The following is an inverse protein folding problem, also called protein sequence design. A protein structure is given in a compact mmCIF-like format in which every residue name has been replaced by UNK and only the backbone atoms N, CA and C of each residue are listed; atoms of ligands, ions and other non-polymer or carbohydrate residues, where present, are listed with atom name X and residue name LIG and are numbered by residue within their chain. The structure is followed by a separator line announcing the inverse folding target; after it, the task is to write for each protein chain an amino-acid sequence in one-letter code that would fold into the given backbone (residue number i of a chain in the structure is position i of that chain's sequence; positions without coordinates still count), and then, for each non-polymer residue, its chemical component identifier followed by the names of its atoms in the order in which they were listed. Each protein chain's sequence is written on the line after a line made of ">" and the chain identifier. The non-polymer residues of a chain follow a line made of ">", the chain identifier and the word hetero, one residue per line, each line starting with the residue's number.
data_IF_772202922260
#
_entry.id   IF_772202922260
#
_cell.length_a   1.000
_cell.length_b   1.000
_cell.length_c   1.000
_cell.angle_alpha   90.00
_cell.angle_beta   90.00
_cell.angle_gamma   90.00
#
_symmetry.space_group_name_H-M   'P 1'
#
loop_
_entity.id
_entity.type
_entity.pdbx_description
1 polymer ?
#
# COMPACT_ATOMS: atom_id res chain seq x y z
N UNK A 1 -6.03 -12.77 -8.08
CA UNK A 1 -5.21 -13.60 -6.60
C UNK A 1 -4.78 -15.36 -6.67
N UNK A 2 -4.27 -15.97 -6.05
CA UNK A 2 -4.69 -17.36 -6.15
C UNK A 2 -5.28 -17.77 -5.09
N UNK A 3 -6.53 -19.02 -5.05
CA UNK A 3 -7.07 -19.07 -4.35
C UNK A 3 -6.80 -19.62 -2.48
N UNK A 4 -5.33 -19.96 -2.73
CA UNK A 4 -4.46 -20.38 -1.52
C UNK A 4 -4.33 -19.27 -1.11
N UNK A 5 -4.10 -18.58 -1.19
CA UNK A 5 -3.91 -16.79 -0.82
C UNK A 5 -4.84 -16.15 -0.53
N UNK A 6 -5.97 -16.38 -1.29
CA UNK A 6 -6.79 -15.74 -0.58
C UNK A 6 -7.53 -16.78 1.06
N UNK A 7 -7.57 -17.55 1.04
CA UNK A 7 -7.86 -18.71 1.83
C UNK A 7 -6.62 -18.25 2.90
N UNK A 8 -5.63 -17.86 3.13
CA UNK A 8 -4.93 -17.81 4.09
C UNK A 8 -5.39 -16.20 4.84
N UNK A 9 -5.66 -15.48 3.79
CA UNK A 9 -5.68 -13.80 4.55
C UNK A 9 -7.04 -14.34 5.23
N UNK A 10 -8.18 -14.97 4.52
CA UNK A 10 -9.37 -15.16 5.06
C UNK A 10 -9.19 -15.97 6.75
N UNK A 11 -8.40 -17.02 6.66
CA UNK A 11 -8.51 -17.68 7.68
C UNK A 11 -7.23 -16.52 8.98
N UNK A 12 -6.42 -15.48 8.68
CA UNK A 12 -5.77 -14.45 9.34
C UNK A 12 -7.19 -13.80 9.64
N UNK A 13 -8.03 -13.60 9.05
CA UNK A 13 -9.66 -12.37 9.30
C UNK A 13 -10.24 -13.59 10.68
N UNK A 14 -10.40 -14.40 10.16
CA UNK A 14 -11.27 -15.37 11.40
C UNK A 14 -10.19 -15.68 12.41
N UNK A 15 -9.09 -15.75 12.69
CA UNK A 15 -7.94 -15.74 13.41
C UNK A 15 -8.51 -14.59 14.54
N UNK A 16 -8.89 -13.70 14.37
CA UNK A 16 -9.00 -12.40 15.14
C UNK A 16 -10.14 -12.36 15.80
N UNK A 17 -11.45 -13.08 15.67
CA UNK A 17 -12.37 -13.58 16.82
C UNK A 17 -12.14 -15.14 17.75
N UNK A 18 -10.83 -15.21 18.06
CA UNK A 18 -10.42 -16.61 18.68
C UNK A 18 -11.36 -15.73 20.12
N UNK A 19 -11.91 -16.78 21.06
CA UNK A 19 -12.05 -16.80 22.36
C UNK A 19 -13.70 -15.67 21.99
N UNK A 20 -13.80 -15.44 21.20
CA UNK A 20 -15.41 -14.21 20.84
C UNK A 20 -16.45 -14.79 21.51
N UNK A 21 -16.98 -16.05 21.85
CA UNK A 21 -17.82 -16.86 22.12
C UNK A 21 -17.95 -16.45 23.91
N UNK A 22 -16.92 -16.73 24.51
CA UNK A 22 -16.35 -16.80 25.74
C UNK A 22 -16.24 -15.13 26.41
N UNK A 23 -15.16 -14.41 25.31
CA UNK A 23 -15.24 -13.00 25.79
C UNK A 23 -16.14 -12.28 25.76
N UNK A 24 -17.05 -12.56 24.89
CA UNK A 24 -18.24 -11.13 24.14
C UNK A 24 -19.30 -11.71 24.61
N UNK A 25 -19.89 -12.51 23.58
CA UNK A 25 -20.93 -13.17 23.50
C UNK A 25 -21.96 -13.64 25.38
N UNK A 26 -20.54 -13.78 25.96
CA UNK A 26 -21.36 -14.11 27.69
C UNK A 26 -22.25 -12.69 27.85
N UNK A 27 -21.22 -11.64 27.80
CA UNK A 27 -21.69 -10.78 28.15
C UNK A 27 -23.03 -9.65 27.62
N UNK A 28 -22.95 -9.82 26.06
CA UNK A 28 -24.33 -9.51 25.82
C UNK A 28 -25.59 -10.45 26.25
N UNK A 29 -25.29 -11.84 25.99
CA UNK A 29 -26.26 -12.90 26.65
C UNK A 29 -26.42 -12.16 28.17
N UNK A 30 -25.69 -12.05 28.83
CA UNK A 30 -26.19 -11.05 30.32
C UNK A 30 -26.85 -10.21 29.91
N UNK A 31 -26.91 -9.36 29.43
CA UNK A 31 -27.42 -7.85 29.31
C UNK A 31 -29.17 -8.34 28.78
N UNK A 32 -28.83 -9.61 27.74
CA UNK A 32 -30.28 -9.41 27.17
C UNK A 32 -31.55 -10.65 28.05
N UNK A 33 -30.46 -11.22 29.10
CA UNK A 33 -31.31 -12.25 30.01
C UNK A 33 -32.11 -10.96 31.18
N UNK A 34 -30.73 -9.73 31.39
CA UNK A 34 -31.28 -9.03 32.73
C UNK A 34 -32.09 -7.73 32.16
N UNK A 35 -32.45 -7.61 30.83
CA UNK A 35 -33.24 -7.05 29.87
C UNK A 35 -32.73 -5.59 30.89
N UNK A 36 -30.87 -5.08 30.38
CA UNK A 36 -30.38 -3.92 31.03
C UNK A 36 -29.66 -3.77 29.49
N UNK A 37 -29.78 -2.22 29.50
CA UNK A 37 -28.94 -1.17 28.85
C UNK A 37 -27.71 -1.89 28.07
N UNK A 38 -27.06 -2.48 26.74
CA UNK A 38 -25.59 -2.50 26.79
C UNK A 38 -25.15 -1.26 26.44
N UNK A 39 -23.73 -1.04 27.17
CA UNK A 39 -23.29 0.54 27.01
C UNK A 39 -22.06 -0.46 25.93
N UNK A 40 -22.24 0.12 24.55
CA UNK A 40 -21.42 -0.19 23.63
C UNK A 40 -19.97 0.43 23.34
N UNK A 41 -20.25 2.02 23.54
CA UNK A 41 -19.21 2.66 23.70
C UNK A 41 -18.29 2.35 24.85
N UNK A 42 -18.51 2.23 25.79
CA UNK A 42 -17.41 1.93 26.70
C UNK A 42 -16.80 0.87 26.39
N UNK A 43 -17.63 -0.49 25.90
CA UNK A 43 -17.11 -1.51 25.79
C UNK A 43 -16.18 -1.82 24.42
N UNK A 44 -16.81 -0.79 23.51
CA UNK A 44 -15.34 -0.92 22.44
C UNK A 44 -14.01 -0.18 22.81
N UNK A 45 -14.20 -0.10 23.76
CA UNK A 45 -13.07 1.50 24.39
C UNK A 45 -12.18 0.38 24.92
N UNK A 46 -12.50 -0.53 25.64
CA UNK A 46 -12.33 -1.71 26.39
C UNK A 46 -11.66 -2.89 25.85
N UNK A 47 -12.72 -2.98 24.32
CA UNK A 47 -12.30 -4.59 23.71
C UNK A 47 -11.92 -4.39 22.24
N UNK A 48 -11.58 -3.09 22.23
CA UNK A 48 -11.08 -2.62 20.05
C UNK A 48 -10.06 -1.37 20.52
N UNK A 49 -9.34 -2.08 18.99
CA UNK A 49 -8.47 -0.50 18.92
C UNK A 49 -8.84 0.25 18.50
N UNK A 50 -8.78 1.68 18.77
CA UNK A 50 -8.97 2.71 18.12
C UNK A 50 -9.92 2.32 16.52
N UNK A 51 -10.71 2.49 16.37
CA UNK A 51 -11.20 2.07 15.15
C UNK A 51 -10.58 3.42 14.30
N UNK A 52 -9.69 3.24 13.08
CA UNK A 52 -9.87 4.43 12.13
C UNK A 52 -10.33 5.29 11.57
N UNK A 53 -11.58 4.88 11.01
CA UNK A 53 -12.84 5.78 10.44
C UNK A 53 -14.08 6.11 11.19
N UNK A 54 -14.84 5.03 12.19
CA UNK A 54 -15.64 5.61 13.17
C UNK A 54 -15.20 5.46 14.71
N UNK A 55 -16.07 6.65 15.57
CA UNK A 55 -16.25 6.86 16.89
C UNK A 55 -16.53 5.29 17.38
N UNK A 56 -16.20 5.27 18.49
CA UNK A 56 -16.83 4.07 19.60
C UNK A 56 -18.40 4.24 19.53
N UNK A 57 -19.18 3.09 19.58
CA UNK A 57 -20.78 3.37 19.41
C UNK A 57 -21.54 3.33 18.36
N UNK A 58 -20.79 3.92 17.35
CA UNK A 58 -21.18 4.22 15.89
C UNK A 58 -21.13 3.85 14.94
N UNK A 59 -21.63 3.47 13.79
CA UNK A 59 -20.82 3.49 12.47
C UNK A 59 -21.68 4.30 11.27
N UNK A 60 -21.05 5.04 11.04
CA UNK A 60 -22.50 6.15 10.81
C UNK A 60 -22.45 6.22 8.83
N UNK A 61 -22.76 5.30 8.16
CA UNK A 61 -22.98 4.98 7.34
C UNK A 61 -24.38 3.72 6.70
N UNK A 62 -25.26 4.51 7.89
CA UNK A 62 -26.65 3.40 7.25
C UNK A 62 -26.86 1.97 7.50
N UNK A 63 -25.71 1.54 8.52
CA UNK A 63 -25.63 0.35 8.85
C UNK A 63 -26.64 -0.13 10.21
N UNK A 64 -27.42 1.36 10.96
CA UNK A 64 -28.49 1.32 11.76
C UNK A 64 -29.35 2.46 10.82
N UNK A 65 -30.73 2.31 11.24
CA UNK A 65 -31.77 3.06 10.24
C UNK A 65 -31.85 3.88 11.25
N UNK A 66 -31.62 5.28 10.90
CA UNK A 66 -32.09 6.37 11.80
C UNK A 66 -34.00 6.29 12.08
N UNK A 67 -34.66 5.71 10.97
CA UNK A 67 -35.92 5.88 11.44
C UNK A 67 -36.72 4.99 11.99
N UNK A 68 -35.82 3.80 12.15
CA UNK A 68 -35.94 2.57 12.85
C UNK A 68 -36.22 2.93 14.11
N UNK A 69 -35.66 4.24 15.01
CA UNK A 69 -35.59 4.49 16.73
C UNK A 69 -36.93 4.69 17.46
N UNK A 70 -37.72 4.80 16.16
CA UNK A 70 -39.11 5.25 16.92
C UNK A 70 -39.78 3.75 17.65
N UNK A 71 -39.90 2.96 17.99
CA UNK A 71 -39.57 1.75 18.97
C UNK A 71 -38.57 1.16 19.22
N UNK A 72 -37.76 1.12 19.91
CA UNK A 72 -36.48 0.72 20.76
C UNK A 72 -36.74 -0.56 21.62
N UNK A 73 -36.75 -1.72 20.80
CA UNK A 73 -36.36 -3.06 21.60
C UNK A 73 -35.54 -3.30 22.19
N UNK A 74 -35.43 -4.19 23.48
CA UNK A 74 -34.14 -4.39 23.96
C UNK A 74 -33.34 -5.63 23.06
N UNK A 75 -34.36 -6.39 22.68
CA UNK A 75 -33.34 -7.31 21.41
C UNK A 75 -33.16 -7.00 20.32
N UNK A 76 -33.91 -6.02 19.68
CA UNK A 76 -33.37 -5.44 18.65
C UNK A 76 -31.83 -4.73 18.80
N UNK A 77 -31.68 -3.84 20.27
CA UNK A 77 -30.99 -2.52 20.75
C UNK A 77 -29.24 -3.49 20.94
N UNK A 78 -29.93 -4.65 21.49
CA UNK A 78 -28.66 -5.73 22.11
C UNK A 78 -27.91 -6.77 20.81
N UNK A 79 -28.69 -6.95 19.99
CA UNK A 79 -28.58 -8.14 18.45
C UNK A 79 -27.87 -6.54 17.52
N UNK A 80 -27.84 -5.40 17.39
CA UNK A 80 -27.46 -4.33 16.36
C UNK A 80 -26.23 -4.01 17.09
N UNK A 81 -26.17 -3.81 18.62
CA UNK A 81 -25.07 -3.53 19.03
C UNK A 81 -24.00 -5.12 19.27
N UNK A 82 -24.32 -6.22 19.23
CA UNK A 82 -23.67 -7.16 18.92
C UNK A 82 -22.87 -7.31 17.63
N UNK A 83 -24.24 -6.87 16.34
CA UNK A 83 -23.33 -6.65 15.23
C UNK A 83 -22.56 -5.94 14.97
N UNK A 84 -22.38 -4.59 15.11
CA UNK A 84 -21.72 -2.93 15.23
C UNK A 84 -20.54 -3.76 16.00
N UNK A 85 -20.33 -4.06 16.97
CA UNK A 85 -19.02 -4.45 17.63
C UNK A 85 -18.68 -5.95 16.56
N UNK A 86 -19.09 -6.72 16.24
CA UNK A 86 -18.42 -7.72 15.13
C UNK A 86 -18.10 -7.06 14.29
N UNK A 87 -18.69 -6.60 13.62
CA UNK A 87 -18.77 -5.79 12.15
C UNK A 87 -16.83 -4.90 12.44
N UNK A 88 -16.82 -4.24 13.90
CA UNK A 88 -15.42 -2.97 14.03
C UNK A 88 -14.68 -3.87 14.33
N UNK A 89 -14.81 -5.31 14.97
CA UNK A 89 -13.71 -6.29 15.37
C UNK A 89 -12.89 -6.81 13.90
N UNK A 90 -14.14 -7.17 12.91
CA UNK A 90 -13.72 -7.43 11.19
C UNK A 90 -12.91 -6.53 10.53
N UNK A 91 -13.69 -5.09 10.78
CA UNK A 91 -12.64 -3.95 10.28
C UNK A 91 -11.25 -4.41 10.56
N UNK A 92 -11.22 -4.39 11.99
CA UNK A 92 -9.80 -4.52 12.14
C UNK A 92 -9.03 -5.66 11.86
N UNK A 93 -9.09 -6.75 11.65
CA UNK A 93 -8.72 -7.92 11.29
C UNK A 93 -8.25 -7.29 10.02
N UNK A 94 -9.22 -7.05 9.05
CA UNK A 94 -9.38 -6.58 7.81
C UNK A 94 -7.95 -5.35 7.43
N UNK A 95 -7.94 -4.31 8.51
CA UNK A 95 -6.77 -3.74 8.44
C UNK A 95 -5.30 -4.62 8.83
N UNK A 96 -5.53 -4.97 9.80
CA UNK A 96 -4.12 -6.02 9.73
C UNK A 96 -4.03 -6.41 8.75
N UNK A 97 -4.65 -7.17 7.42
CA UNK A 97 -4.45 -7.95 6.25
C UNK A 97 -3.67 -6.87 5.74
N UNK A 98 -4.50 -6.00 5.53
CA UNK A 98 -3.85 -4.72 4.19
C UNK A 98 -2.91 -4.16 4.64
N UNK A 99 -2.77 -4.20 5.76
CA UNK A 99 -0.99 -3.04 6.51
C UNK A 99 -0.08 -4.63 5.66
N UNK A 100 -0.32 -5.97 6.57
CA UNK A 100 0.60 -7.08 6.08
C UNK A 100 0.77 -6.98 4.13
N UNK A 101 -0.45 -6.68 3.70
CA UNK A 101 -0.15 -6.66 2.19
C UNK A 101 0.73 -5.50 1.83
N UNK A 102 0.81 -4.62 2.34
CA UNK A 102 1.49 -3.47 2.13
C UNK A 102 2.83 -3.69 2.00
N UNK A 103 3.24 -4.22 3.47
CA UNK A 103 4.49 -4.33 3.95
C UNK A 103 5.03 -5.83 2.96
N UNK A 104 5.13 -6.41 2.67
CA UNK A 104 5.05 -7.72 1.76
C UNK A 104 5.09 -6.90 0.17
N UNK A 105 4.65 -5.86 -0.21
CA UNK A 105 4.37 -5.30 -1.97
C UNK A 105 6.16 -4.36 -1.26
N UNK A 106 6.02 -3.71 -0.61
CA UNK A 106 7.21 -3.11 -0.32
C UNK A 106 8.50 -3.61 -0.23
N UNK A 107 8.63 -4.93 0.48
CA UNK A 107 9.54 -5.73 0.07
C UNK A 107 10.06 -6.76 -0.99
N UNK A 108 9.29 -6.92 -1.59
CA UNK A 108 9.44 -7.43 -2.99
C UNK A 108 9.68 -6.53 -4.15
N UNK A 109 9.50 -5.19 -3.55
CA UNK A 109 10.06 -4.07 -4.25
C UNK A 109 11.62 -3.74 -4.22
N UNK A 110 12.19 -4.80 -2.96
CA UNK A 110 13.52 -3.97 -2.69
C UNK A 110 14.54 -5.36 -3.12
N UNK A 111 13.85 -6.79 -2.92
CA UNK A 111 14.62 -7.53 -3.92
C UNK A 111 14.76 -7.84 -4.99
N UNK A 112 14.30 -7.12 -5.78
CA UNK A 112 13.96 -6.88 -7.26
C UNK A 112 15.13 -5.79 -7.69
N UNK A 113 15.93 -4.83 -6.69
CA UNK A 113 16.98 -4.11 -7.09
C UNK A 113 18.53 -4.61 -6.92
N UNK A 114 18.56 -5.83 -5.82
CA UNK A 114 19.80 -6.58 -5.40
C UNK A 114 20.48 -7.37 -6.41
N UNK A 115 19.86 -7.38 -7.28
CA UNK A 115 20.09 -9.08 -8.88
C UNK A 115 21.20 -8.51 -9.42
N UNK A 116 21.71 -6.97 -9.39
CA UNK A 116 22.24 -6.84 -10.72
C UNK A 116 23.13 -5.51 -10.41
N UNK A 117 23.48 -5.30 -9.10
CA UNK A 117 24.35 -4.35 -8.85
C UNK A 117 26.03 -4.74 -8.04
N UNK A 118 26.59 -6.03 -9.25
CA UNK A 118 27.74 -6.19 -8.13
C UNK A 118 28.59 -5.54 -9.85
N UNK A 119 28.80 -4.26 -9.90
CA UNK A 119 30.18 -4.08 -10.26
C UNK A 119 31.52 -3.17 -9.79
N UNK A 120 32.34 -3.73 -9.53
CA UNK A 120 33.46 -2.78 -8.45
C UNK A 120 33.80 -1.46 -8.89
N UNK A 121 33.71 -0.70 -8.64
CA UNK A 121 34.90 0.62 -8.36
C UNK A 121 34.97 1.06 -6.75
N UNK A 122 36.31 1.15 -6.94
CA UNK A 122 36.80 1.33 -5.46
C UNK A 122 36.71 2.78 -5.25
N UNK A 123 35.98 3.46 -4.49
CA UNK A 123 36.94 4.44 -3.83
C UNK A 123 36.15 5.83 -3.99
N UNK A 124 35.28 6.14 -2.88
CA UNK A 124 34.64 7.75 -2.64
C UNK A 124 34.23 7.59 -1.54
N UNK A 125 34.80 7.39 0.42
CA UNK A 125 33.81 7.90 1.45
C UNK A 125 33.24 9.24 1.02
N UNK A 126 32.08 9.46 0.90
CA UNK A 126 31.45 10.72 1.21
C UNK A 126 29.73 10.79 1.58
N UNK A 127 30.19 10.45 3.50
CA UNK A 127 28.52 10.14 4.15
C UNK A 127 27.91 11.49 3.64
N UNK A 128 26.80 11.22 2.76
CA UNK A 128 25.20 11.97 2.97
C UNK A 128 24.51 11.03 3.59
N UNK A 129 24.42 11.20 4.83
CA UNK A 129 23.52 10.88 5.36
C UNK A 129 21.63 11.63 4.76
N UNK A 130 21.33 11.34 4.15
CA UNK A 130 19.90 11.76 3.87
C UNK A 130 18.99 11.22 5.34
N UNK A 131 19.13 11.87 5.93
CA UNK A 131 17.93 11.74 7.02
C UNK A 131 17.56 13.22 6.83
N UNK A 132 15.92 12.70 6.58
CA UNK A 132 15.17 13.67 6.76
C UNK A 132 13.73 14.38 5.84
N UNK A 133 13.60 14.42 5.10
CA UNK A 133 12.15 14.41 4.54
C UNK A 133 11.31 13.59 3.45
N UNK A 134 11.32 12.24 3.98
CA UNK A 134 10.50 11.16 2.96
C UNK A 134 9.37 10.60 4.19
N UNK A 135 9.07 10.33 5.54
CA UNK A 135 8.69 9.97 6.01
C UNK A 135 7.47 9.75 5.89
N UNK A 136 6.66 11.62 6.19
CA UNK A 136 5.62 12.21 6.45
C UNK A 136 4.46 11.92 4.94
N UNK A 137 5.25 11.74 3.71
CA UNK A 137 4.24 11.19 2.83
C UNK A 137 3.98 10.24 2.67
N UNK A 138 4.66 8.78 2.85
CA UNK A 138 4.63 7.21 2.95
C UNK A 138 3.81 6.91 3.97
N UNK A 139 3.76 7.66 4.95
CA UNK A 139 2.84 7.57 6.14
C UNK A 139 1.45 7.64 6.15
N UNK A 140 1.03 8.76 5.33
CA UNK A 140 0.27 9.76 4.64
C UNK A 140 -1.19 8.76 3.35
N UNK A 141 0.01 8.60 2.61
CA UNK A 141 -0.31 7.58 1.65
C UNK A 141 -1.02 5.81 2.31
N UNK A 142 -0.06 5.92 3.26
CA UNK A 142 -0.76 3.94 3.97
C UNK A 142 -2.02 4.42 4.35
N UNK A 143 -1.89 5.29 5.04
CA UNK A 143 -3.56 5.76 5.88
C UNK A 143 -4.33 6.22 4.74
N UNK A 144 -4.28 6.90 3.98
CA UNK A 144 -5.46 7.01 2.72
C UNK A 144 -5.83 5.69 2.08
N UNK A 145 -4.57 4.68 1.62
CA UNK A 145 -4.99 3.48 1.45
C UNK A 145 -5.61 2.58 2.49
N UNK A 146 -4.99 2.59 3.44
CA UNK A 146 -6.13 1.43 4.87
C UNK A 146 -7.72 2.35 4.80
N UNK A 147 -7.52 3.62 4.73
CA UNK A 147 -8.80 4.37 5.21
C UNK A 147 -10.17 4.29 3.80
N UNK A 148 -9.34 3.85 2.77
CA UNK A 148 -10.11 4.00 1.37
C UNK A 148 -10.81 2.49 1.05
N UNK A 149 -10.17 1.43 1.47
CA UNK A 149 -10.95 0.47 1.89
C UNK A 149 -11.55 -0.20 2.87
N UNK A 150 -10.83 0.50 4.41
CA UNK A 150 -11.76 0.15 5.18
C UNK A 150 -13.76 0.55 5.19
N UNK A 151 -13.22 1.88 4.36
CA UNK A 151 -14.39 2.42 3.72
C UNK A 151 -15.11 1.31 3.06
N UNK A 152 -14.55 1.51 1.72
CA UNK A 152 -15.48 0.11 1.16
C UNK A 152 -16.25 -1.13 2.07
N UNK A 153 -15.22 -1.31 2.85
CA UNK A 153 -15.47 -2.99 3.39
C UNK A 153 -17.07 -2.62 4.29
N UNK A 154 -16.95 -1.38 4.83
CA UNK A 154 -17.87 -1.14 5.81
C UNK A 154 -18.93 -1.01 4.97
N UNK A 155 -18.71 -0.17 3.59
CA UNK A 155 -19.91 0.34 2.97
C UNK A 155 -21.19 -0.82 2.83
N UNK A 156 -20.92 -1.89 2.35
CA UNK A 156 -21.20 -3.26 2.28
C UNK A 156 -22.52 -3.44 3.27
N UNK A 157 -22.27 -2.84 4.65
CA UNK A 157 -22.84 -3.59 5.45
C UNK A 157 -24.39 -2.27 5.81
N UNK A 158 -23.94 -1.58 4.63
CA UNK A 158 -25.69 -0.76 4.39
C UNK A 158 -26.81 -1.01 4.37
N UNK A 159 -27.82 -0.90 5.18
CA UNK A 159 -29.02 -1.28 5.53
C UNK A 159 -29.27 -2.85 5.81
N UNK A 160 -27.87 -3.16 6.86
CA UNK A 160 -28.02 -4.41 7.26
C UNK A 160 -29.08 -4.65 8.49
N UNK A 161 -28.76 -3.08 9.30
CA UNK A 161 -30.18 -3.11 10.29
C UNK A 161 -31.92 -3.74 9.48
N UNK A 162 -32.19 -3.19 8.26
CA UNK A 162 -33.48 -3.39 7.45
C UNK A 162 -33.69 -4.22 6.96
N UNK A 163 -32.44 -5.23 6.55
CA UNK A 163 -32.48 -6.70 6.10
C UNK A 163 -32.87 -7.78 7.04
N UNK A 164 -31.71 -7.86 8.24
CA UNK A 164 -31.47 -8.62 8.70
C UNK A 164 -31.73 -8.63 10.41
N UNK A 165 -32.27 -7.83 10.96
CA UNK A 165 -32.32 -7.56 12.60
C UNK A 165 -33.54 -8.34 13.19
N UNK A 166 -34.48 -8.45 11.97
CA UNK A 166 -35.98 -8.95 12.27
C UNK A 166 -36.16 -9.78 12.21
N UNK A 167 -35.38 -10.46 11.67
CA UNK A 167 -35.66 -12.12 11.52
C UNK A 167 -34.82 -12.46 13.20
N UNK A 168 -33.78 -12.15 13.15
CA UNK A 168 -33.32 -12.66 14.48
C UNK A 168 -33.94 -11.80 15.91
N UNK A 169 -34.07 -11.16 15.66
CA UNK A 169 -35.18 -10.73 16.75
C UNK A 169 -36.21 -11.59 17.05
N UNK A 170 -37.12 -11.36 16.05
CA UNK A 170 -38.44 -12.23 15.78
C UNK A 170 -38.02 -13.70 16.74
N UNK A 171 -36.75 -14.43 15.77
CA UNK A 171 -36.32 -15.52 16.54
C UNK A 171 -36.24 -15.74 18.11
N UNK A 172 -35.84 -14.49 18.37
CA UNK A 172 -35.15 -14.69 19.54
C UNK A 172 -36.48 -14.46 20.54
N UNK A 173 -36.80 -13.74 20.36
CA UNK A 173 -38.18 -13.29 21.17
C UNK A 173 -39.03 -14.65 21.27
N UNK A 174 -39.48 -15.43 20.48
CA UNK A 174 -40.10 -16.73 20.19
C UNK A 174 -39.07 -17.87 21.09
N UNK A 175 -37.90 -17.83 21.87
CA UNK A 175 -37.39 -18.54 22.08
C UNK A 175 -36.93 -19.43 21.25
N UNK A 176 -36.86 -19.06 19.92
CA UNK A 176 -36.71 -20.11 18.84
C UNK A 176 -35.30 -19.48 18.21
N UNK A 177 -34.36 -20.12 17.19
CA UNK A 177 -33.66 -19.61 16.64
C UNK A 177 -33.65 -19.76 14.58
N UNK A 178 -32.86 -18.74 14.03
CA UNK A 178 -33.25 -18.71 12.92
C UNK A 178 -31.69 -19.91 12.49
N UNK A 179 -32.52 -20.45 11.15
CA UNK A 179 -31.62 -22.06 10.72
C UNK A 179 -30.35 -20.65 10.11
N UNK A 180 -29.47 -20.70 10.57
CA UNK A 180 -28.62 -20.65 9.99
C UNK A 180 -27.80 -20.80 9.15
N UNK A 181 -27.74 -22.15 8.51
CA UNK A 181 -26.99 -22.57 7.08
C UNK A 181 -28.07 -22.33 6.00
N UNK A 182 -29.31 -22.21 6.54
CA UNK A 182 -30.63 -21.77 5.14
C UNK A 182 -30.07 -20.38 5.09
N UNK A 183 -30.14 -19.78 5.96
CA UNK A 183 -30.07 -17.77 5.99
C UNK A 183 -29.05 -17.91 5.53
N UNK A 184 -27.48 -18.10 5.69
CA UNK A 184 -26.53 -18.04 4.87
C UNK A 184 -26.22 -18.13 3.36
N UNK A 185 -26.83 -19.05 3.04
CA UNK A 185 -27.26 -19.23 1.83
C UNK A 185 -28.18 -18.27 0.94
N UNK A 186 -28.87 -17.96 1.37
CA UNK A 186 -29.96 -16.77 0.87
C UNK A 186 -29.28 -15.28 0.94
N UNK A 187 -28.37 -15.17 1.83
CA UNK A 187 -27.91 -13.48 2.08
C UNK A 187 -26.39 -13.44 1.86
N UNK A 188 -25.74 -14.21 1.70
CA UNK A 188 -23.67 -14.35 1.36
C UNK A 188 -23.97 -15.29 0.37
N UNK A 189 -22.78 -14.63 -0.08
CA UNK A 189 -21.84 -15.84 -1.00
C UNK A 189 -20.87 -17.26 0.08
N UNK A 190 -20.97 -18.37 -0.76
CA UNK A 190 -20.26 -19.32 0.07
C UNK A 190 -19.09 -19.03 0.33
N UNK A 191 -19.05 -19.04 1.81
CA UNK A 191 -18.13 -18.81 2.69
C UNK A 191 -16.77 -19.53 2.17
N UNK A 192 -15.57 -19.20 2.47
CA UNK A 192 -14.49 -19.92 1.76
C UNK A 192 -13.45 -21.20 2.53
N UNK A 193 -14.15 -20.77 4.21
CA UNK A 193 -13.66 -21.12 5.15
C UNK A 193 -14.30 -22.22 5.48
N UNK A 194 -15.25 -21.87 6.03
CA UNK A 194 -16.66 -22.84 6.82
C UNK A 194 -17.71 -23.16 5.91
N UNK A 195 -17.92 -24.27 6.30
CA UNK A 195 -19.54 -24.28 5.94
C UNK A 195 -20.86 -23.93 6.29
N UNK A 196 -21.88 -23.66 5.30
CA UNK A 196 -23.05 -23.12 5.87
C UNK A 196 -23.65 -23.32 7.55
N UNK A 197 -23.92 -22.47 8.61
CA UNK A 197 -24.11 -22.60 9.67
C UNK A 197 -23.22 -23.34 10.37
N UNK A 198 -21.74 -23.17 9.78
CA UNK A 198 -20.61 -23.93 10.79
C UNK A 198 -19.85 -22.83 11.40
N UNK A 199 -19.34 -22.81 12.72
CA UNK A 199 -18.04 -21.53 12.77
C UNK A 199 -16.62 -22.63 13.24
N UNK A 200 -15.91 -22.27 13.52
CA UNK A 200 -14.42 -22.69 13.79
C UNK A 200 -14.32 -22.98 15.25
N UNK A 201 -13.90 -24.17 15.66
CA UNK A 201 -13.32 -24.10 16.90
C UNK A 201 -12.58 -23.01 17.69
N UNK A 202 -12.60 -22.34 18.78
CA UNK A 202 -11.84 -21.81 19.26
C UNK A 202 -12.59 -20.45 19.01
N UNK A 203 -13.39 -20.10 18.11
CA UNK A 203 -13.91 -18.51 18.03
C UNK A 203 -15.80 -18.86 18.82
N UNK A 204 -16.04 -20.34 18.29
CA UNK A 204 -17.17 -21.23 19.37
C UNK A 204 -16.50 -21.91 20.18
N UNK A 205 -17.12 -21.83 21.33
CA UNK A 205 -16.34 -22.65 22.60
C UNK A 205 -16.69 -24.14 22.19
N UNK A 206 -15.59 -24.88 22.63
CA UNK A 206 -15.54 -26.31 22.07
C UNK A 206 -16.30 -27.52 22.81
N UNK A 207 -16.21 -26.56 24.41
CA UNK A 207 -17.17 -27.16 25.01
C UNK A 207 -19.18 -27.06 25.23
N UNK A 208 -19.29 -25.99 23.99
CA UNK A 208 -20.94 -26.12 24.19
C UNK A 208 -21.63 -26.85 23.81
N UNK A 209 -22.92 -27.02 24.11
CA UNK A 209 -24.00 -27.56 24.03
C UNK A 209 -24.67 -26.91 23.40
N UNK A 210 -25.62 -26.78 22.04
CA UNK A 210 -26.56 -26.05 21.74
C UNK A 210 -27.42 -26.56 22.48
N UNK A 211 -28.59 -25.62 23.08
CA UNK A 211 -29.65 -26.07 22.72
C UNK A 211 -29.43 -25.52 24.77
N UNK A 212 -28.64 -25.62 24.98
CA UNK A 212 -29.47 -25.68 26.58
C UNK A 212 -29.58 -24.15 26.80
N UNK A 213 -28.76 -23.19 25.91
CA UNK A 213 -29.31 -21.56 26.37
C UNK A 213 -29.84 -20.61 25.17
N UNK A 214 -30.86 -20.50 24.62
CA UNK A 214 -31.88 -20.24 23.55
C UNK A 214 -31.21 -19.18 22.93
N UNK A 215 -30.72 -18.13 23.77
CA UNK A 215 -30.87 -17.05 24.27
C UNK A 215 -28.65 -16.62 23.28
N UNK A 216 -27.98 -17.31 24.40
CA UNK A 216 -26.89 -17.44 23.89
C UNK A 216 -26.57 -17.99 22.37
N UNK A 217 -27.53 -18.65 22.44
CA UNK A 217 -27.41 -19.59 21.02
C UNK A 217 -27.72 -19.05 20.11
N UNK A 218 -28.82 -17.92 19.87
CA UNK A 218 -29.34 -17.26 19.11
C UNK A 218 -28.22 -15.65 18.41
N UNK A 219 -27.77 -15.26 19.77
CA UNK A 219 -26.88 -14.35 19.96
C UNK A 219 -25.45 -14.59 19.11
N UNK A 220 -24.78 -15.90 19.64
CA UNK A 220 -24.48 -16.62 18.66
C UNK A 220 -24.15 -16.91 16.60
N UNK A 221 -25.51 -16.99 16.43
CA UNK A 221 -25.62 -17.34 15.32
C UNK A 221 -26.06 -16.04 14.55
N UNK A 222 -26.36 -15.00 15.82
CA UNK A 222 -26.36 -13.85 14.75
C UNK A 222 -25.08 -13.45 14.32
N UNK A 223 -24.19 -13.45 15.21
CA UNK A 223 -22.71 -12.94 15.41
C UNK A 223 -21.78 -13.79 14.15
N UNK A 224 -22.31 -15.05 14.36
CA UNK A 224 -21.75 -15.97 12.84
C UNK A 224 -22.18 -15.33 11.86
N UNK A 225 -23.27 -15.06 11.49
CA UNK A 225 -23.59 -14.34 9.91
C UNK A 225 -22.99 -13.65 9.65
N UNK A 226 -23.08 -12.65 10.88
CA UNK A 226 -22.00 -11.25 11.14
C UNK A 226 -20.86 -10.97 10.77
N UNK A 227 -19.85 -11.98 11.03
CA UNK A 227 -18.93 -12.16 10.87
C UNK A 227 -18.46 -13.08 9.24
N UNK A 228 -19.26 -13.94 9.24
CA UNK A 228 -18.81 -14.35 7.59
C UNK A 228 -19.96 -13.26 6.61
N UNK A 229 -20.48 -12.70 6.83
CA UNK A 229 -20.92 -11.94 5.78
C UNK A 229 -19.71 -10.34 5.46
N UNK A 230 -19.08 -10.29 6.85
CA UNK A 230 -18.31 -9.16 6.70
C UNK A 230 -16.78 -10.09 6.12
N UNK A 231 -16.48 -11.25 6.25
CA UNK A 231 -15.70 -12.21 5.39
C UNK A 231 -16.05 -12.34 3.35
N UNK A 232 -17.27 -12.27 3.75
CA UNK A 232 -17.47 -12.05 2.36
C UNK A 232 -16.91 -10.76 1.39
N UNK A 233 -17.28 -9.38 2.20
CA UNK A 233 -16.99 -8.60 1.67
C UNK A 233 -15.82 -8.11 1.94
N UNK A 234 -14.39 -8.94 2.98
CA UNK A 234 -13.01 -9.35 2.80
C UNK A 234 -12.41 -9.49 1.46
N UNK A 235 -13.17 -10.55 0.99
CA UNK A 235 -12.57 -11.53 0.16
C UNK A 235 -13.15 -10.53 -1.40
N UNK A 236 -14.28 -10.13 -1.77
CA UNK A 236 -13.85 -8.81 -2.81
C UNK A 236 -13.48 -8.14 -2.38
N UNK A 237 -13.12 -7.37 -1.42
CA UNK A 237 -12.14 -5.88 -1.15
C UNK A 237 -10.36 -6.65 -1.58
N UNK A 238 -10.14 -7.79 -0.76
CA UNK A 238 -8.95 -8.50 -1.39
C UNK A 238 -8.36 -8.83 -2.58
N UNK A 239 -9.30 -9.13 -3.42
CA UNK A 239 -9.26 -9.01 -5.29
C UNK A 239 -9.14 -7.61 -5.32
N UNK A 240 -9.92 -6.72 -5.34
CA UNK A 240 -9.79 -5.57 -5.71
C UNK A 240 -8.52 -4.81 -5.07
N UNK A 241 -7.95 -5.17 -4.35
CA UNK A 241 -6.64 -4.26 -3.66
C UNK A 241 -5.50 -5.55 -4.17
N UNK A 242 -5.63 -6.87 -4.66
CA UNK A 242 -4.35 -7.43 -5.83
C UNK A 242 -4.35 -7.22 -6.80
N UNK A 243 -5.59 -6.88 -7.50
CA UNK A 243 -5.51 -6.14 -9.00
C UNK A 243 -5.35 -4.53 -8.77
N UNK A 244 -5.35 -4.02 -8.14
CA UNK A 244 -4.92 -2.49 -8.04
C UNK A 244 -3.52 -2.38 -7.86
N UNK A 245 -2.77 -3.13 -6.87
CA UNK A 245 -1.20 -3.04 -6.62
C UNK A 245 -0.43 -4.46 -7.38
N UNK A 246 -1.36 -5.16 -8.13
CA UNK A 246 -0.45 -5.80 -9.69
C UNK A 246 -0.75 -4.37 -11.17
N UNK A 247 -1.93 -3.48 -11.01
CA UNK A 247 -1.51 -2.65 -11.92
C UNK A 247 -0.43 -1.75 -11.63
N UNK A 248 -0.37 -0.86 -10.62
CA UNK A 248 0.67 -0.47 -9.98
C UNK A 248 2.22 -1.06 -10.68
N UNK A 249 2.28 -1.90 -9.82
CA UNK A 249 3.91 -2.87 -10.07
C UNK A 249 4.16 -2.93 -11.58
N UNK A 250 2.75 -3.57 -12.64
CA UNK A 250 3.18 -2.99 -13.90
C UNK A 250 3.87 -2.12 -14.71
N UNK A 251 2.91 -0.89 -14.14
CA UNK A 251 3.25 0.52 -14.43
C UNK A 251 4.51 1.10 -13.74
N UNK A 252 4.92 0.91 -12.80
CA UNK A 252 6.32 0.86 -12.17
C UNK A 252 7.58 0.18 -13.04
N UNK A 253 7.29 -0.97 -13.11
CA UNK A 253 8.23 -1.60 -13.60
C UNK A 253 8.65 -1.04 -15.40
N UNK A 254 7.92 -1.04 -15.84
CA UNK A 254 7.64 -0.09 -17.39
C UNK A 254 8.41 1.71 -17.30
N UNK A 255 8.16 2.01 -16.01
CA UNK A 255 8.93 3.44 -15.70
C UNK A 255 10.49 2.96 -15.41
N UNK A 256 10.41 1.90 -14.67
CA UNK A 256 11.87 1.49 -14.52
C UNK A 256 12.69 1.49 -15.68
N UNK A 257 12.18 -0.08 -16.80
CA UNK A 257 13.06 -0.43 -17.82
C UNK A 257 12.95 1.61 -19.23
N UNK A 258 12.30 2.19 -19.29
CA UNK A 258 12.37 3.77 -19.52
C UNK A 258 13.64 4.40 -18.94
N UNK A 259 13.42 4.21 -17.52
CA UNK A 259 14.53 4.79 -16.90
C UNK A 259 15.83 4.27 -17.18
N UNK A 260 16.07 3.27 -17.29
CA UNK A 260 17.27 2.01 -17.87
C UNK A 260 17.82 2.41 -19.35
N UNK A 261 16.49 2.55 -19.96
CA UNK A 261 17.06 2.77 -21.39
C UNK A 261 17.90 4.38 -21.62
N UNK A 262 16.63 5.52 -21.11
CA UNK A 262 17.27 6.99 -21.03
C UNK A 262 18.83 6.59 -20.19
N UNK A 263 19.25 6.00 -19.16
CA UNK A 263 20.59 5.72 -18.37
C UNK A 263 21.66 5.45 -19.44
N UNK A 264 21.64 4.32 -20.40
CA UNK A 264 22.14 3.51 -21.28
C UNK A 264 22.31 4.51 -22.23
N UNK A 265 21.53 5.30 -22.94
CA UNK A 265 21.36 6.53 -23.82
C UNK A 265 22.58 7.37 -23.20
N UNK A 266 21.94 8.34 -21.84
CA UNK A 266 23.07 9.26 -21.51
C UNK A 266 24.83 8.44 -21.45
N UNK A 267 24.62 7.42 -20.99
CA UNK A 267 26.08 6.93 -21.34
C UNK A 267 26.58 6.73 -22.52
N UNK A 268 26.27 6.51 -23.04
CA UNK A 268 26.37 6.30 -24.69
C UNK A 268 26.97 8.22 -25.17
N UNK A 269 26.34 9.23 -25.26
CA UNK A 269 26.34 10.20 -25.14
C UNK A 269 27.43 11.04 -24.71
N UNK A 270 27.97 10.81 -23.52
CA UNK A 270 29.23 10.95 -22.39
C UNK A 270 30.61 10.60 -22.82
N UNK A 271 30.50 9.14 -23.04
CA UNK A 271 31.44 8.73 -24.20
C UNK A 271 31.32 9.25 -25.16
N UNK A 272 30.63 9.56 -26.39
CA UNK A 272 30.74 10.61 -27.27
C UNK A 272 31.55 11.60 -26.84
N UNK A 273 30.70 12.31 -25.68
CA UNK A 273 31.57 13.77 -25.28
C UNK A 273 32.67 13.51 -25.05
N UNK A 274 33.09 13.01 -24.14
CA UNK A 274 34.74 12.84 -23.99
C UNK A 274 35.93 12.33 -25.10
N UNK A 275 35.22 11.52 -26.45
CA UNK A 275 35.81 11.25 -27.53
C UNK A 275 35.88 12.69 -27.98
N UNK A 276 34.98 13.64 -28.27
CA UNK A 276 35.03 15.15 -28.80
C UNK A 276 36.07 15.86 -28.19
N UNK A 277 35.76 16.02 -26.86
CA UNK A 277 36.95 16.48 -25.59
C UNK A 277 38.15 16.67 -26.30
N UNK A 278 38.80 15.09 -26.08
CA UNK A 278 39.84 14.61 -26.39
C UNK A 278 40.45 15.21 -27.68
N UNK A 279 39.59 14.76 -29.05
CA UNK A 279 39.52 15.67 -30.47
C UNK A 279 39.78 17.11 -30.55
N UNK A 280 39.31 17.63 -29.59
CA UNK A 280 39.44 19.34 -29.18
C UNK A 280 40.43 19.40 -28.79
N UNK A 281 41.19 18.73 -27.67
CA UNK A 281 42.17 18.82 -27.15
C UNK A 281 43.77 18.93 -27.67
N UNK A 282 43.08 17.94 -28.43
CA UNK A 282 44.52 17.42 -29.59
C UNK A 282 44.62 18.60 -31.00
N UNK A 283 43.31 19.34 -31.35
CA UNK A 283 43.29 20.16 -32.44
C UNK A 283 43.77 21.57 -31.47
N UNK A 284 43.59 21.91 -30.77
CA UNK A 284 44.17 23.02 -29.63
C UNK A 284 46.03 22.93 -29.70
N UNK A 285 46.54 21.77 -29.26
CA UNK A 285 47.77 21.63 -29.23
C UNK A 285 48.18 21.78 -30.41
N UNK A 286 47.84 20.92 -32.17
CA UNK A 286 48.12 21.44 -33.32
C UNK A 286 48.31 22.89 -33.43
N UNK A 287 46.92 23.42 -33.19
CA UNK A 287 46.94 25.17 -33.63
C UNK A 287 47.99 25.77 -33.02
N UNK A 288 48.13 25.76 -31.55
CA UNK A 288 49.38 26.22 -31.56
C UNK A 288 50.46 26.16 -31.93
N UNK A 289 50.87 25.04 -32.22
CA UNK A 289 52.53 24.45 -32.96
C UNK A 289 52.21 25.35 -34.23
N UNK A 290 51.38 25.08 -35.05
CA UNK A 290 51.47 25.82 -36.12
C UNK A 290 51.65 27.29 -36.11
N UNK A 291 50.71 27.88 -34.93
CA UNK A 291 50.94 29.35 -34.79
C UNK A 291 52.42 29.83 -34.56
N UNK A 292 52.95 29.23 -33.97
CA UNK A 292 54.48 28.88 -33.55
C UNK A 292 55.36 28.99 -34.57
N UNK A 293 54.80 28.24 -35.70
CA UNK A 293 55.88 27.98 -36.79
C UNK A 293 55.14 29.22 -37.95
N UNK A 294 54.55 29.48 -37.61
CA UNK A 294 54.39 31.09 -39.06
C UNK A 294 54.54 32.33 -37.88
N UNK A 295 55.05 32.17 -36.86
CA UNK A 295 55.28 33.18 -36.48
C UNK A 295 56.96 33.16 -36.27
N UNK A 296 57.66 31.73 -36.53
CA UNK A 296 59.02 31.75 -36.96
C UNK A 296 59.12 32.17 -37.89
N UNK A 297 58.35 31.66 -39.10
CA UNK A 297 58.95 32.03 -40.45
C UNK A 297 58.81 33.43 -40.37
N UNK A 298 57.56 34.21 -40.45
CA UNK A 298 57.61 35.68 -40.18
C UNK A 298 58.52 36.29 -40.04
N UNK A 299 59.41 35.92 -38.87
CA UNK A 299 60.50 36.56 -38.15
C UNK A 299 61.75 36.17 -39.48
N UNK A 300 62.01 34.86 -40.36
CA UNK A 300 62.60 34.44 -41.07
C UNK A 300 62.76 35.05 -41.82
N UNK A 301 61.37 35.28 -42.72
CA UNK A 301 60.92 36.25 -43.63
C UNK A 301 61.81 37.66 -43.64
N UNK A 302 61.46 38.58 -42.42
CA UNK A 302 61.40 39.60 -41.85
C UNK A 302 63.31 39.91 -42.18
N UNK A 303 64.44 39.13 -41.65
CA UNK A 303 65.74 39.11 -41.35
C UNK A 303 65.96 39.02 -42.85
N UNK A 304 65.65 38.02 -43.87
CA UNK A 304 65.94 37.88 -45.60
C UNK A 304 65.41 39.34 -45.81
N UNK A 305 64.67 39.94 -45.65
CA UNK A 305 64.25 40.81 -46.59
C UNK A 305 65.20 42.23 -45.85
N UNK A 306 65.90 42.33 -44.55
CA UNK A 306 66.63 43.10 -43.93
C UNK A 306 67.78 42.84 -44.64
N UNK A 307 68.25 41.41 -44.92
CA UNK A 307 69.34 41.28 -45.29
C UNK A 307 69.53 41.60 -47.14
N UNK A 308 68.67 41.48 -47.64
CA UNK A 308 68.26 42.07 -49.10
C UNK A 308 68.54 43.70 -49.47
N UNK A 309 67.54 44.32 -48.69
CA UNK A 309 68.10 45.97 -48.15
C UNK A 309 69.27 46.17 -48.18
N UNK A 310 70.14 45.29 -47.11
CA UNK A 310 71.59 45.79 -46.93
C UNK A 310 72.39 45.16 -48.08
N UNK A 311 72.37 44.05 -48.86
CA UNK A 311 72.82 43.70 -50.12
C UNK A 311 72.76 45.00 -51.02
N UNK A 312 71.68 45.06 -51.25
CA UNK A 312 71.30 46.00 -52.59
C UNK A 312 71.98 47.66 -51.93
N UNK A 313 72.03 48.05 -51.10
CA UNK A 313 72.85 49.31 -50.10
C UNK A 313 74.37 49.78 -50.32
N UNK A 314 75.03 47.93 -50.17
CA UNK A 314 76.47 47.81 -50.60
C UNK A 314 77.11 47.66 -52.08
N UNK A 315 75.54 46.93 -52.61
CA UNK A 315 75.86 46.89 -53.90
C UNK A 315 76.22 48.51 -55.11
N UNK A 316 75.48 49.72 -54.24
CA UNK A 316 75.17 50.89 -54.78
C UNK A 316 76.25 51.41 -54.44
N UNK A 317 77.14 51.15 -53.31
CA UNK A 317 78.39 51.75 -52.60
C UNK A 317 79.49 51.29 -52.97
N UNK A 318 79.55 50.07 -53.74
CA UNK A 318 80.76 49.83 -54.26
C UNK A 318 80.98 50.43 -56.05
N UNK A 319 79.62 50.99 -56.68
CA UNK A 319 79.58 51.25 -57.53
C UNK A 319 80.23 52.42 -58.24
N UNK A 320 80.70 53.33 -57.27
CA UNK A 320 80.82 54.47 -57.48
C UNK A 320 82.88 55.13 -57.18
N UNK A 321 83.55 53.92 -57.73
CA UNK A 321 84.85 54.43 -57.40
C UNK A 321 86.17 53.43 -57.95
N UNK A 322 85.68 53.52 -59.66
CA UNK A 322 87.09 53.44 -60.03
C UNK A 322 86.91 54.55 -61.34
N UNK A 323 87.77 55.67 -61.03
CA UNK A 323 87.81 56.45 -62.68
C UNK A 323 89.81 56.47 -62.14
#
# INVERSE_FOLDING_TARGET
>A
MEEETLKQYLNEYYRGFTGFELEHIEDFTKCLKEYKKFNLEEYEISHLDKDMLFPPGDIKIGVRDARTTKRSNIYKDILMDTAVFTMKMGGENVKRILETILLENSQASMTTQDGELVDKEKGAITNNKEEGVTTNNETEQKNNFLRHYLLLFYKDFKGFEEHHLDDFTRATRKNSRVNLAEYELEYMERDLIFEPGKMGEGIINGKRRTGNDIIKDSLMDFATFTMKLAADTTKKLLEIVYETLQKRCAEKNAAVEELQKTKNELNSMMAKYNDYKEKIDNLEKEKKMAEERIKKLENDVLKLNNSEKKTVTSEISTSNHVT
#
